data_IF_852335620198
#
_entry.id   IF_852335620198
#
_cell.length_a   1.000
_cell.length_b   1.000
_cell.length_c   1.000
_cell.angle_alpha   90.00
_cell.angle_beta   90.00
_cell.angle_gamma   90.00
#
_symmetry.space_group_name_H-M   'P 1'
#
loop_
_entity.id
_entity.type
_entity.pdbx_description
1 polymer ?
#
# COMPACT_ATOMS: atom_id res chain seq x y z
N UNK A 1 28.73 2.78 -17.54
CA UNK A 1 28.21 2.02 -16.38
C UNK A 1 28.38 0.27 -16.23
N UNK A 2 29.34 -0.31 -15.53
CA UNK A 2 29.72 -1.50 -15.38
C UNK A 2 28.56 -2.38 -14.75
N UNK A 3 28.17 -3.11 -15.93
CA UNK A 3 27.35 -4.28 -15.58
C UNK A 3 27.60 -4.93 -14.10
N UNK A 4 28.72 -4.91 -13.45
CA UNK A 4 29.75 -5.78 -12.27
C UNK A 4 28.89 -5.87 -10.89
N UNK A 5 28.28 -4.65 -10.72
CA UNK A 5 27.80 -3.94 -9.49
C UNK A 5 26.46 -3.74 -9.52
N UNK A 6 25.75 -5.01 -10.36
CA UNK A 6 24.19 -4.89 -10.13
C UNK A 6 23.93 -5.95 -9.72
N UNK A 7 23.12 -5.77 -8.62
CA UNK A 7 22.56 -7.06 -7.69
C UNK A 7 20.83 -7.13 -8.31
N UNK A 8 20.28 -7.84 -9.09
CA UNK A 8 19.12 -8.98 -9.47
C UNK A 8 18.23 -9.60 -9.20
N UNK A 9 18.89 -10.49 -7.94
CA UNK A 9 18.17 -11.47 -7.16
C UNK A 9 17.51 -11.27 -6.32
N UNK A 10 16.88 -9.94 -6.16
CA UNK A 10 15.46 -9.14 -5.01
C UNK A 10 14.70 -10.14 -5.69
N UNK A 11 13.84 -10.88 -4.17
CA UNK A 11 12.60 -11.15 -4.67
C UNK A 11 11.64 -9.99 -3.98
N UNK A 12 10.28 -10.81 -4.24
CA UNK A 12 9.12 -10.15 -3.76
C UNK A 12 9.02 -10.50 -2.24
N UNK A 13 8.97 -9.51 -1.41
CA UNK A 13 9.42 -8.59 -0.05
C UNK A 13 11.07 -9.73 -0.08
N UNK A 14 11.95 -8.85 0.12
CA UNK A 14 13.04 -8.83 0.02
C UNK A 14 13.55 -9.40 1.32
N UNK A 15 14.46 -10.42 1.11
CA UNK A 15 14.97 -11.27 2.75
C UNK A 15 15.83 -10.82 3.00
N UNK A 16 16.31 -10.67 4.22
CA UNK A 16 17.59 -10.73 4.94
C UNK A 16 18.88 -10.79 4.22
N UNK A 17 18.90 -12.13 3.76
CA UNK A 17 19.46 -12.63 2.98
C UNK A 17 20.15 -11.86 1.83
N UNK A 18 19.05 -11.57 0.92
CA UNK A 18 18.98 -10.58 0.32
C UNK A 18 19.21 -9.01 -0.01
N UNK A 19 19.57 -8.84 1.18
CA UNK A 19 20.17 -7.13 1.54
C UNK A 19 21.42 -7.95 1.84
N UNK A 20 21.63 -8.80 2.81
CA UNK A 20 23.30 -9.07 2.96
C UNK A 20 23.73 -9.39 1.70
N UNK A 21 23.09 -10.20 0.81
CA UNK A 21 23.97 -10.16 -0.36
C UNK A 21 24.38 -8.75 -1.49
N UNK A 22 23.40 -8.39 -1.35
CA UNK A 22 23.28 -6.67 -1.96
C UNK A 22 24.62 -5.75 -1.42
N UNK A 23 24.35 -5.74 -0.13
CA UNK A 23 25.15 -4.96 0.86
C UNK A 23 27.16 -5.72 0.04
N UNK A 24 26.82 -6.70 0.24
CA UNK A 24 28.47 -7.27 0.05
C UNK A 24 28.81 -7.07 -1.55
N UNK A 25 28.40 -7.33 -2.63
CA UNK A 25 28.68 -6.66 -3.41
C UNK A 25 28.82 -5.01 -4.01
N UNK A 26 28.08 -4.43 -2.80
CA UNK A 26 28.29 -2.89 -2.63
C UNK A 26 29.87 -2.80 -2.35
N UNK A 27 30.03 -3.64 -1.34
CA UNK A 27 31.43 -3.36 -0.73
C UNK A 27 32.65 -4.19 -1.62
N UNK A 28 32.62 -4.90 -1.69
CA UNK A 28 33.46 -5.82 -3.44
C UNK A 28 33.65 -4.69 -4.10
N UNK A 29 32.43 -4.08 -4.74
CA UNK A 29 33.01 -3.22 -6.34
C UNK A 29 32.99 -1.87 -5.65
N UNK A 30 33.55 -1.33 -4.27
CA UNK A 30 33.86 0.20 -3.40
C UNK A 30 32.73 1.25 -4.32
N UNK A 31 31.30 0.75 -4.41
CA UNK A 31 30.25 1.51 -4.53
C UNK A 31 30.18 2.87 -3.69
N UNK A 32 29.72 3.85 -4.18
CA UNK A 32 29.90 5.31 -3.41
C UNK A 32 27.70 5.81 -3.43
N UNK A 33 26.85 4.65 -4.32
CA UNK A 33 26.07 5.52 -4.54
C UNK A 33 24.77 4.19 -4.88
N UNK A 34 23.55 4.28 -4.05
CA UNK A 34 22.59 2.91 -4.73
C UNK A 34 21.55 3.58 -5.47
N UNK A 35 21.38 3.07 -6.55
CA UNK A 35 20.29 2.88 -7.40
C UNK A 35 19.00 1.93 -7.24
N UNK A 36 18.06 1.99 -6.79
CA UNK A 36 17.18 1.16 -6.84
C UNK A 36 16.22 1.32 -8.50
N UNK A 37 16.19 0.40 -8.76
CA UNK A 37 15.35 0.86 -10.30
C UNK A 37 14.29 -0.99 -10.10
N UNK A 38 13.05 -0.69 -9.75
CA UNK A 38 11.90 -1.72 -10.20
C UNK A 38 11.15 -1.13 -8.74
N UNK A 39 9.72 -2.45 -8.73
CA UNK A 39 9.06 -1.92 -7.89
C UNK A 39 9.65 -1.73 -6.41
N UNK A 40 8.38 -1.87 -5.31
CA UNK A 40 8.28 -1.78 -4.05
C UNK A 40 9.48 -2.64 -3.71
N UNK A 41 9.41 -3.82 -3.61
CA UNK A 41 10.41 -4.67 -2.95
C UNK A 41 12.45 -4.39 -3.45
N UNK A 42 11.92 -4.19 -4.44
CA UNK A 42 13.49 -3.54 -5.02
C UNK A 42 14.11 -2.14 -4.13
N UNK A 43 13.01 -1.50 -3.97
CA UNK A 43 13.06 -0.01 -3.33
C UNK A 43 13.55 -0.68 -1.86
N UNK A 44 12.68 -1.13 -1.41
CA UNK A 44 12.85 -1.28 -0.36
C UNK A 44 14.13 -2.79 0.21
N UNK A 45 14.69 -3.23 -1.10
CA UNK A 45 16.05 -4.06 -0.49
C UNK A 45 17.07 -2.68 -0.65
N UNK A 46 17.02 -1.93 -1.51
CA UNK A 46 18.03 -0.86 -2.01
C UNK A 46 18.19 -0.18 -0.31
N UNK A 47 17.34 0.33 -0.13
CA UNK A 47 16.87 1.37 1.52
C UNK A 47 17.34 0.27 2.71
N UNK A 48 17.12 -0.77 2.81
CA UNK A 48 17.75 -1.79 3.80
C UNK A 48 19.63 -2.19 3.70
N UNK A 49 19.67 -2.41 2.13
CA UNK A 49 21.38 -2.20 2.22
C UNK A 49 22.20 -1.08 2.24
N UNK A 50 21.21 0.16 2.20
CA UNK A 50 21.44 1.56 2.83
C UNK A 50 21.64 1.31 4.62
N UNK A 51 20.68 0.89 4.88
CA UNK A 51 20.74 1.10 6.23
C UNK A 51 21.51 0.13 7.23
N UNK A 52 21.51 -1.03 6.38
CA UNK A 52 23.04 -1.87 6.90
C UNK A 52 24.50 -1.31 6.40
N UNK A 53 24.78 -0.41 5.70
CA UNK A 53 25.78 0.26 5.24
C UNK A 53 26.02 1.20 6.50
N UNK A 54 25.21 2.29 6.95
CA UNK A 54 24.76 3.01 7.83
C UNK A 54 25.29 2.80 9.10
N UNK A 55 24.63 1.53 9.29
CA UNK A 55 24.55 0.65 10.35
C UNK A 55 25.34 -0.50 10.75
N UNK A 56 26.43 -0.85 10.17
CA UNK A 56 27.38 -1.83 9.71
C UNK A 56 27.60 -2.86 10.99
N UNK A 57 27.30 -2.83 12.05
CA UNK A 57 27.90 -3.50 13.36
C UNK A 57 26.02 -4.04 13.92
N UNK A 58 24.58 -3.36 13.40
CA UNK A 58 23.73 -3.57 14.14
C UNK A 58 22.90 -4.74 13.18
N UNK A 59 22.47 -5.91 13.05
CA UNK A 59 21.65 -6.67 12.36
C UNK A 59 20.09 -6.08 12.05
N UNK A 60 19.58 -6.13 11.12
CA UNK A 60 18.97 -6.13 10.22
C UNK A 60 17.52 -6.07 11.20
N UNK A 61 17.44 -7.30 12.09
CA UNK A 61 16.21 -7.47 12.84
C UNK A 61 16.13 -6.33 14.44
N UNK A 62 17.23 -5.62 14.56
CA UNK A 62 17.56 -5.32 15.66
C UNK A 62 17.08 -3.47 14.90
N UNK A 63 16.97 -3.66 13.56
CA UNK A 63 16.40 -2.33 13.18
C UNK A 63 15.07 -1.90 12.87
N UNK A 64 14.00 -3.19 12.97
CA UNK A 64 12.54 -3.14 13.36
C UNK A 64 11.86 -2.35 14.18
N UNK A 65 11.17 -1.61 13.28
CA UNK A 65 10.09 -0.58 13.93
C UNK A 65 10.63 0.84 13.61
N UNK A 66 10.69 1.96 14.51
CA UNK A 66 10.99 3.75 14.04
C UNK A 66 12.03 3.97 14.77
N UNK A 67 13.13 4.95 13.93
CA UNK A 67 13.91 5.86 13.73
C UNK A 67 15.10 5.06 14.67
N UNK A 68 15.66 3.99 14.22
CA UNK A 68 17.03 3.19 14.61
C UNK A 68 17.95 3.10 13.99
N UNK A 69 17.87 3.86 12.94
CA UNK A 69 19.35 3.95 11.86
C UNK A 69 20.05 4.57 12.21
N UNK A 70 19.57 6.14 12.48
CA UNK A 70 20.08 7.70 12.91
C UNK A 70 20.90 8.05 12.34
N UNK A 71 21.63 7.55 11.42
CA UNK A 71 22.73 7.67 10.16
C UNK A 71 22.16 8.28 8.84
N UNK A 72 22.82 9.23 7.94
CA UNK A 72 22.43 9.17 6.66
C UNK A 72 23.03 7.84 5.96
N UNK A 73 22.31 7.20 4.82
CA UNK A 73 22.71 6.36 3.79
C UNK A 73 23.58 6.99 2.96
N UNK A 74 24.14 5.98 2.50
CA UNK A 74 24.67 6.17 1.25
C UNK A 74 23.69 6.86 -0.20
N UNK A 75 24.74 7.89 -0.94
CA UNK A 75 23.30 8.50 -1.98
C UNK A 75 22.37 7.53 -2.46
N UNK A 76 21.11 7.42 -2.35
CA UNK A 76 19.54 6.68 -2.59
C UNK A 76 19.50 7.18 -3.94
N UNK A 77 18.99 6.80 -4.75
CA UNK A 77 18.50 7.27 -6.07
C UNK A 77 17.23 6.28 -6.50
N UNK A 78 16.26 6.35 -6.56
CA UNK A 78 14.77 5.76 -6.78
C UNK A 78 14.15 5.83 -7.83
N UNK A 79 14.48 4.55 -9.19
CA UNK A 79 13.83 4.32 -10.10
C UNK A 79 12.38 3.74 -10.01
N UNK A 80 11.06 3.70 -10.00
CA UNK A 80 9.94 3.35 -9.87
C UNK A 80 9.36 2.19 -11.18
N UNK A 81 9.25 1.50 -11.15
CA UNK A 81 9.16 0.95 -12.29
C UNK A 81 7.59 0.57 -11.96
N UNK A 82 6.78 0.44 -10.70
CA UNK A 82 5.02 0.45 -10.93
C UNK A 82 4.33 1.71 -10.26
N UNK A 83 3.31 2.22 -10.27
CA UNK A 83 2.60 3.38 -9.86
C UNK A 83 1.80 2.49 -8.90
N UNK A 84 1.92 2.34 -7.52
CA UNK A 84 1.45 2.00 -6.80
C UNK A 84 2.01 2.45 -5.33
N UNK A 85 3.26 2.14 -4.81
CA UNK A 85 3.55 2.07 -3.17
C UNK A 85 4.30 3.09 -3.24
N UNK A 86 4.51 3.93 -4.10
CA UNK A 86 5.31 5.78 -3.77
C UNK A 86 6.44 5.54 -2.94
N UNK A 87 7.26 3.89 -2.69
CA UNK A 87 8.18 3.44 -1.76
C UNK A 87 9.61 4.82 -2.09
N UNK A 88 9.73 5.04 -3.55
CA UNK A 88 10.66 6.51 -3.98
C UNK A 88 10.43 7.55 -3.13
N UNK A 89 9.38 7.71 -1.88
CA UNK A 89 9.06 8.85 -1.50
C UNK A 89 9.14 8.65 0.78
N UNK A 90 8.90 7.02 0.80
CA UNK A 90 8.48 7.08 2.13
C UNK A 90 9.73 6.62 2.74
N UNK A 91 9.45 6.85 4.24
CA UNK A 91 10.64 6.59 5.23
C UNK A 91 10.69 4.69 5.61
N UNK A 92 9.93 4.10 5.15
CA UNK A 92 9.75 2.91 4.90
C UNK A 92 10.00 1.92 4.24
N UNK A 93 10.73 0.78 4.98
CA UNK A 93 11.13 -0.50 4.11
C UNK A 93 11.27 -2.17 4.60
N UNK A 94 10.17 -2.40 4.01
CA UNK A 94 9.48 -3.66 4.20
C UNK A 94 10.40 -5.10 3.86
N UNK A 95 10.47 -5.81 4.94
CA UNK A 95 11.82 -7.10 4.94
C UNK A 95 11.28 -8.55 5.41
N UNK A 96 11.44 -9.69 5.00
CA UNK A 96 11.13 -10.34 5.57
C UNK A 96 12.50 -11.33 5.93
N UNK A 97 12.70 -11.65 7.57
CA UNK A 97 13.52 -12.48 7.64
C UNK A 97 13.64 -13.56 7.32
N UNK A 98 14.89 -14.19 6.78
CA UNK A 98 15.04 -15.17 5.91
C UNK A 98 15.25 -16.28 6.47
N UNK A 99 14.93 -16.75 8.18
CA UNK A 99 15.63 -17.61 8.99
C UNK A 99 13.68 -17.77 9.86
N UNK A 100 12.94 -17.10 9.71
CA UNK A 100 11.98 -16.98 10.46
C UNK A 100 10.31 -16.92 10.16
N UNK A 101 10.99 -16.19 8.69
CA UNK A 101 9.58 -15.88 7.71
C UNK A 101 8.96 -14.58 8.55
N UNK A 102 9.19 -13.95 9.38
CA UNK A 102 8.93 -12.99 10.25
C UNK A 102 9.06 -11.42 9.54
N UNK A 103 7.73 -10.85 8.93
CA UNK A 103 7.73 -9.61 7.82
C UNK A 103 7.92 -8.24 8.95
N UNK A 104 8.77 -7.29 8.65
CA UNK A 104 8.58 -6.57 9.49
C UNK A 104 8.86 -5.16 8.91
N UNK A 105 8.58 -4.23 9.38
CA UNK A 105 8.74 -2.93 8.79
C UNK A 105 10.29 -2.01 9.34
N UNK A 106 11.43 -1.40 9.10
CA UNK A 106 12.35 -0.12 9.19
C UNK A 106 11.75 1.01 8.64
N UNK A 107 11.20 2.37 9.52
CA UNK A 107 10.88 3.15 9.49
C UNK A 107 11.85 3.93 10.15
N UNK A 108 12.58 4.72 9.14
CA UNK A 108 13.92 5.90 9.40
C UNK A 108 13.53 6.98 8.60
N UNK A 109 13.51 8.33 9.01
CA UNK A 109 13.74 9.65 7.72
C UNK A 109 15.20 9.12 6.90
N UNK A 110 15.72 8.87 7.33
CA UNK A 110 17.03 8.23 6.85
C UNK A 110 16.99 7.19 5.07
N UNK A 111 15.88 6.48 5.13
CA UNK A 111 15.09 5.89 4.38
C UNK A 111 14.54 6.09 3.03
N UNK A 112 14.35 7.87 3.30
CA UNK A 112 13.62 8.34 1.94
C UNK A 112 14.68 8.60 1.06
N UNK A 113 14.37 8.32 -0.05
CA UNK A 113 15.31 8.24 -1.05
C UNK A 113 16.05 9.85 -1.51
N UNK A 114 17.22 10.17 -1.55
CA UNK A 114 17.72 11.25 -1.93
C UNK A 114 17.00 11.97 -3.41
N UNK A 115 16.88 10.93 -4.64
CA UNK A 115 15.93 11.63 -5.88
C UNK A 115 15.05 10.49 -6.09
N UNK A 116 14.00 10.75 -6.46
CA UNK A 116 13.18 9.53 -7.00
C UNK A 116 13.17 10.26 -8.82
N UNK A 117 13.36 9.41 -9.63
CA UNK A 117 13.58 9.58 -11.20
C UNK A 117 11.91 9.15 -11.27
N UNK A 118 11.24 9.61 -12.02
CA UNK A 118 9.73 9.04 -12.80
C UNK A 118 9.93 9.16 -13.76
N UNK A 119 10.37 8.00 -14.61
CA UNK A 119 10.14 7.69 -15.87
C UNK A 119 9.07 6.46 -16.36
N UNK A 120 8.45 7.50 -17.50
CA UNK A 120 7.23 6.73 -17.53
C UNK A 120 6.92 5.15 -18.47
N UNK A 121 8.87 5.07 -19.53
CA UNK A 121 8.48 4.10 -20.17
C UNK A 121 9.18 2.92 -19.75
N UNK A 122 9.21 3.20 -18.21
CA UNK A 122 9.95 1.49 -17.47
C UNK A 122 8.47 1.16 -17.13
N UNK A 123 7.26 2.08 -17.12
CA UNK A 123 6.19 1.28 -16.67
C UNK A 123 5.49 0.36 -17.51
N UNK A 124 5.72 0.46 -19.35
CA UNK A 124 4.89 0.31 -20.62
C UNK A 124 4.91 -0.88 -20.26
N UNK A 125 5.61 -1.92 -20.10
CA UNK A 125 5.45 -3.53 -19.90
C UNK A 125 4.87 -4.19 -18.74
N UNK A 126 4.05 -3.36 -18.16
CA UNK A 126 3.21 -3.65 -16.51
C UNK A 126 1.98 -4.34 -17.28
N UNK A 127 1.43 -5.76 -16.80
CA UNK A 127 0.62 -6.34 -17.02
C UNK A 127 -0.73 -5.48 -16.75
N UNK A 128 -1.61 -5.54 -17.04
CA UNK A 128 -3.00 -4.71 -17.12
C UNK A 128 -3.50 -5.10 -15.69
N UNK A 129 -3.66 -6.06 -14.99
CA UNK A 129 -4.01 -6.54 -13.86
C UNK A 129 -3.12 -5.94 -12.65
N UNK A 130 -1.78 -6.11 -12.88
CA UNK A 130 -0.49 -5.43 -12.01
C UNK A 130 -0.37 -3.81 -12.36
N UNK A 131 -0.98 -2.90 -13.17
CA UNK A 131 -1.40 -1.55 -13.39
C UNK A 131 -2.74 -1.24 -12.33
N UNK A 132 -3.75 -2.21 -12.47
CA UNK A 132 -4.93 -2.03 -12.16
C UNK A 132 -5.08 -1.61 -10.06
N UNK A 133 -4.29 -3.02 -9.77
CA UNK A 133 -4.30 -3.16 -8.10
C UNK A 133 -3.26 -2.08 -7.74
N UNK A 134 -2.16 -1.84 -8.47
CA UNK A 134 -1.21 -0.83 -7.29
C UNK A 134 -1.29 0.68 -7.81
N UNK A 135 -2.56 0.76 -9.16
CA UNK A 135 -3.02 1.79 -9.17
C UNK A 135 -4.41 2.21 -8.27
N UNK A 136 -4.88 1.23 -7.32
CA UNK A 136 -5.70 0.89 -6.49
C UNK A 136 -5.21 1.01 -5.04
N UNK A 137 -3.66 0.26 -4.90
CA UNK A 137 -3.33 0.86 -4.24
C UNK A 137 -2.60 2.21 -3.46
N UNK A 138 -2.42 3.18 -4.75
CA UNK A 138 -2.13 4.52 -4.87
C UNK A 138 -3.18 5.52 -4.32
N UNK A 139 -4.45 4.87 -4.92
CA UNK A 139 -5.74 5.41 -4.84
C UNK A 139 -6.00 5.21 -2.99
N UNK A 140 -5.86 3.82 -2.27
CA UNK A 140 -6.02 3.45 -1.12
C UNK A 140 -5.19 4.51 -0.34
N UNK A 141 -3.50 4.98 -0.61
CA UNK A 141 -2.78 5.10 0.39
C UNK A 141 -2.93 7.04 0.15
N UNK A 142 -3.13 7.40 -1.15
CA UNK A 142 -3.97 9.15 -0.77
C UNK A 142 -5.38 9.31 -0.18
N UNK A 143 -6.00 8.80 -0.46
CA UNK A 143 -7.70 8.38 0.57
C UNK A 143 -7.11 8.13 2.08
N UNK A 144 -6.47 7.29 2.71
CA UNK A 144 -6.60 7.03 3.87
C UNK A 144 -5.62 8.22 4.16
N UNK A 145 -4.34 8.91 3.71
CA UNK A 145 -3.96 9.86 4.25
C UNK A 145 -4.59 10.88 4.01
N UNK A 146 -5.93 11.52 3.13
CA UNK A 146 -6.67 12.74 3.34
C UNK A 146 -7.55 12.37 4.26
N UNK A 147 -8.15 11.22 4.65
CA UNK A 147 -9.12 11.30 5.80
C UNK A 147 -8.83 10.95 7.16
N UNK A 148 -7.75 10.79 7.26
CA UNK A 148 -6.98 10.23 8.37
C UNK A 148 -7.44 11.86 9.28
N UNK A 149 -6.83 11.88 10.96
CA UNK A 149 -6.50 13.16 12.16
C UNK A 149 -5.63 13.67 11.41
N UNK A 150 -3.87 12.87 11.41
CA UNK A 150 -3.08 14.07 11.45
C UNK A 150 -2.66 14.57 10.07
N UNK A 151 -3.27 14.66 8.86
CA UNK A 151 -3.55 15.08 7.73
C UNK A 151 -3.09 16.49 8.16
N UNK A 152 -2.17 17.00 6.96
CA UNK A 152 -1.78 18.14 6.55
C UNK A 152 -1.83 19.28 5.88
N UNK A 153 -2.11 20.63 5.33
CA UNK A 153 -2.46 21.66 4.39
C UNK A 153 -1.89 20.76 3.06
N UNK A 154 -0.58 20.29 3.43
CA UNK A 154 0.25 19.76 2.12
C UNK A 154 -0.20 18.16 1.75
N UNK A 155 -0.08 17.65 2.98
CA UNK A 155 -0.52 16.62 1.91
C UNK A 155 -2.06 16.04 2.18
N UNK A 156 -2.69 16.89 2.11
CA UNK A 156 -4.35 16.92 1.82
C UNK A 156 -4.01 17.72 -0.11
N UNK A 157 -3.19 18.71 -0.19
CA UNK A 157 -3.13 19.00 -1.99
C UNK A 157 -2.50 17.36 -2.07
N UNK A 158 -1.55 17.33 -1.70
CA UNK A 158 -0.87 15.89 -2.57
C UNK A 158 -1.79 14.90 -2.68
N UNK A 159 -2.66 14.36 -1.55
CA UNK A 159 -3.86 12.95 -1.58
C UNK A 159 -5.14 13.87 -2.85
N UNK A 160 -5.12 14.99 -2.52
CA UNK A 160 -6.45 15.42 -3.60
C UNK A 160 -5.80 15.18 -5.24
N UNK A 161 -4.55 16.02 -5.45
CA UNK A 161 -4.30 15.99 -6.81
C UNK A 161 -3.50 13.90 -7.46
N UNK A 162 -3.24 13.24 -6.22
CA UNK A 162 -3.00 11.93 -6.56
C UNK A 162 -3.85 10.93 -6.99
N UNK A 163 -5.77 11.61 -6.46
CA UNK A 163 -6.87 10.75 -5.95
C UNK A 163 -7.07 10.96 -7.69
N UNK A 164 -7.27 13.07 -8.58
CA UNK A 164 -7.33 13.68 -9.45
C UNK A 164 -6.92 12.84 -10.53
N UNK A 165 -5.97 12.38 -10.14
CA UNK A 165 -4.91 11.69 -11.19
C UNK A 165 -4.97 10.43 -11.39
N UNK A 166 -5.56 9.62 -10.71
CA UNK A 166 -5.80 8.37 -10.16
C UNK A 166 -7.23 7.98 -11.55
N UNK A 167 -8.48 9.10 -10.69
CA UNK A 167 -9.35 8.57 -11.71
C UNK A 167 -9.23 9.05 -12.70
N UNK A 168 -9.00 10.01 -13.25
CA UNK A 168 -8.49 10.54 -14.61
C UNK A 168 -7.47 9.32 -15.72
N UNK A 169 -6.44 8.71 -15.33
CA UNK A 169 -5.66 7.75 -15.66
C UNK A 169 -5.24 6.52 -15.66
N UNK A 170 -6.18 5.89 -14.96
CA UNK A 170 -6.01 4.28 -14.09
C UNK A 170 -6.44 4.01 -15.61
N UNK A 171 -7.85 3.98 -15.57
CA UNK A 171 -8.45 3.13 -16.29
C UNK A 171 -8.30 3.08 -17.99
N UNK A 172 -7.61 4.20 -18.67
CA UNK A 172 -6.90 4.43 -19.64
C UNK A 172 -5.49 3.71 -19.26
N UNK A 173 -4.45 3.46 -18.45
CA UNK A 173 -3.25 2.82 -18.17
C UNK A 173 -3.50 1.59 -18.33
N UNK A 174 -4.97 1.20 -17.56
CA UNK A 174 -5.07 -0.44 -17.69
C UNK A 174 -5.23 -1.09 -18.92
N UNK A 175 -6.07 -0.05 -20.08
CA UNK A 175 -6.64 -0.49 -21.54
C UNK A 175 -5.72 0.03 -22.15
N UNK A 176 -4.78 0.56 -21.81
CA UNK A 176 -3.34 0.94 -23.24
C UNK A 176 -2.58 1.14 -21.71
N UNK A 177 -1.57 0.23 -21.77
CA UNK A 177 -0.54 0.28 -21.18
C UNK A 177 0.86 1.16 -21.90
N UNK A 178 0.34 1.51 -22.95
CA UNK A 178 1.84 2.15 -23.73
C UNK A 178 1.26 4.11 -23.97
N UNK A 179 -0.03 4.36 -22.94
CA UNK A 179 -0.61 5.37 -23.29
C UNK A 179 0.69 6.64 -22.55
N UNK A 180 1.33 7.19 -23.46
CA UNK A 180 2.45 7.74 -22.50
C UNK A 180 1.93 8.70 -21.24
N UNK A 181 0.90 9.47 -21.67
CA UNK A 181 0.59 10.72 -20.70
C UNK A 181 -0.18 9.96 -19.36
N UNK A 182 -1.18 8.64 -19.46
CA UNK A 182 -1.55 7.65 -18.51
C UNK A 182 -0.55 7.40 -17.53
N UNK A 183 0.39 6.91 -17.85
CA UNK A 183 1.62 5.95 -17.33
C UNK A 183 2.21 7.35 -16.55
N UNK A 184 2.71 8.48 -17.23
CA UNK A 184 3.24 9.53 -16.59
C UNK A 184 2.09 10.20 -15.33
N UNK A 185 0.96 10.49 -15.62
CA UNK A 185 0.45 10.62 -14.14
C UNK A 185 0.13 9.71 -13.21
N UNK A 186 0.11 8.39 -13.98
CA UNK A 186 0.01 7.38 -12.38
C UNK A 186 1.14 7.35 -11.39
N UNK A 187 2.12 7.48 -12.59
CA UNK A 187 3.54 7.64 -11.51
C UNK A 187 3.81 9.05 -10.48
N UNK A 188 3.71 10.10 -11.07
CA UNK A 188 2.98 11.29 -10.49
C UNK A 188 2.15 11.14 -8.98
N UNK A 189 0.70 10.18 -9.55
CA UNK A 189 0.03 10.17 -8.69
C UNK A 189 0.38 9.41 -7.19
N UNK A 190 1.04 7.78 -7.80
CA UNK A 190 1.85 6.82 -6.43
C UNK A 190 3.33 8.33 -5.63
N UNK A 191 3.84 9.13 -6.52
CA UNK A 191 4.37 9.82 -5.79
C UNK A 191 4.00 10.66 -4.77
N UNK A 192 2.72 11.10 -5.27
CA UNK A 192 2.26 12.30 -4.39
C UNK A 192 1.43 11.79 -3.30
N UNK A 193 0.76 10.13 -3.73
CA UNK A 193 0.33 9.65 -2.66
C UNK A 193 1.24 9.37 -1.57
N UNK A 194 2.35 8.55 -1.98
CA UNK A 194 3.58 8.33 -0.86
C UNK A 194 4.15 9.79 -0.25
N UNK A 195 4.24 10.51 -0.92
CA UNK A 195 4.35 11.81 -0.04
C UNK A 195 3.48 12.42 0.71
N UNK A 196 1.99 12.33 1.00
CA UNK A 196 1.27 12.42 1.90
C UNK A 196 0.59 11.40 2.64
N UNK A 197 1.24 9.98 2.45
CA UNK A 197 0.91 8.75 3.20
C UNK A 197 2.17 8.99 4.21
N UNK A 198 3.44 9.13 3.87
CA UNK A 198 4.56 9.24 4.71
C UNK A 198 4.41 10.27 5.99
N UNK A 199 3.64 11.08 5.67
CA UNK A 199 3.60 12.26 6.76
C UNK A 199 1.86 12.15 7.56
N UNK A 200 1.29 11.73 6.80
CA UNK A 200 0.05 11.37 7.71
C UNK A 200 -0.87 10.05 7.95
N UNK A 201 0.28 8.76 7.83
CA UNK A 201 0.08 7.39 7.46
C UNK A 201 -0.75 6.82 7.02
N UNK A 202 -1.31 5.75 6.91
CA UNK A 202 -2.44 5.02 6.35
C UNK A 202 -3.10 4.40 7.70
N UNK A 203 -4.21 3.80 7.32
CA UNK A 203 -5.46 3.53 8.05
C UNK A 203 -5.85 2.43 7.91
N UNK A 204 -6.78 1.29 8.39
CA UNK A 204 -7.12 0.30 8.09
C UNK A 204 -7.57 -0.40 7.31
N UNK A 205 -8.26 -0.03 5.96
CA UNK A 205 -7.68 -0.58 5.05
C UNK A 205 -6.32 -1.34 4.75
N UNK A 206 -4.92 -0.91 4.95
CA UNK A 206 -3.68 -1.30 4.83
C UNK A 206 -3.32 -2.13 6.21
N UNK A 207 -3.93 -2.30 7.35
CA UNK A 207 -3.73 -2.76 8.55
C UNK A 207 -4.36 -4.29 8.46
N UNK A 208 -5.77 -4.40 7.90
CA UNK A 208 -6.13 -5.59 7.02
C UNK A 208 -5.61 -6.13 6.15
N UNK A 209 -5.06 -5.54 5.23
CA UNK A 209 -4.36 -6.00 3.82
C UNK A 209 -2.90 -6.45 4.39
N UNK A 210 -2.53 -6.00 5.16
CA UNK A 210 -1.07 -6.36 5.91
C UNK A 210 -1.01 -7.84 6.32
N UNK A 211 -1.99 -8.44 7.08
CA UNK A 211 -2.11 -9.30 8.16
C UNK A 211 -2.73 -10.19 6.90
N UNK A 212 -3.76 -10.00 6.09
CA UNK A 212 -4.09 -10.99 4.97
C UNK A 212 -3.10 -11.45 3.86
N UNK A 213 -1.78 -10.23 3.60
CA UNK A 213 -0.47 -11.12 2.35
C UNK A 213 0.31 -11.29 4.02
N UNK A 214 0.55 -11.16 4.89
CA UNK A 214 1.28 -11.96 5.95
C UNK A 214 0.61 -13.44 6.10
N UNK A 215 -0.47 -13.78 6.26
CA UNK A 215 -1.18 -15.11 6.39
C UNK A 215 -0.98 -15.82 5.27
N UNK A 216 -1.83 -15.07 4.23
CA UNK A 216 -2.28 -16.02 2.69
C UNK A 216 -1.41 -15.60 1.60
N UNK A 217 -0.88 -14.74 1.65
CA UNK A 217 0.56 -14.22 0.57
C UNK A 217 -0.74 -13.50 -0.89
N UNK A 218 -2.02 -13.09 -0.06
CA UNK A 218 -2.86 -12.08 -0.81
C UNK A 218 -2.12 -11.46 -1.07
N UNK A 219 -2.10 -10.47 -2.87
CA UNK A 219 -1.21 -9.60 -3.03
C UNK A 219 -1.63 -8.08 -2.73
N UNK A 220 -0.49 -7.55 -1.50
CA UNK A 220 -1.02 -6.16 -1.58
C UNK A 220 -2.12 -4.96 -1.68
N UNK A 221 -2.01 -4.84 -3.33
CA UNK A 221 -2.68 -4.02 -4.11
C UNK A 221 -3.93 -4.23 -4.38
N UNK A 222 -4.22 -6.03 -4.99
CA UNK A 222 -5.53 -6.70 -4.26
C UNK A 222 -6.20 -6.26 -3.40
N UNK A 223 -5.53 -6.83 -2.43
CA UNK A 223 -6.13 -6.38 -0.86
C UNK A 223 -6.53 -5.42 -0.43
N UNK A 224 -6.01 -4.19 -0.75
CA UNK A 224 -6.25 -2.92 -0.34
C UNK A 224 -7.05 -2.57 -1.71
N UNK A 225 -7.10 -2.55 -2.71
CA UNK A 225 -8.46 -2.43 -3.78
C UNK A 225 -9.70 -3.22 -3.55
N UNK A 226 -10.15 -4.60 -2.95
CA UNK A 226 -11.01 -4.76 -2.54
C UNK A 226 -11.71 -4.49 -0.90
N UNK A 227 -10.56 -3.87 0.02
CA UNK A 227 -10.78 -3.40 1.24
C UNK A 227 -11.59 -1.94 1.36
N UNK A 228 -10.89 -1.18 0.08
CA UNK A 228 -11.25 0.39 0.27
C UNK A 228 -12.42 0.50 0.25
N UNK A 229 -13.70 0.21 -0.55
CA UNK A 229 -14.60 0.67 -0.82
C UNK A 229 -15.64 0.14 0.68
N UNK A 230 -15.29 -0.68 1.17
CA UNK A 230 -15.96 -1.54 2.46
C UNK A 230 -15.33 -1.21 3.45
N UNK A 231 -14.00 -0.31 3.77
CA UNK A 231 -13.85 0.13 5.36
C UNK A 231 -14.46 1.27 5.19
N UNK A 232 -14.24 2.29 4.06
CA UNK A 232 -14.93 3.45 4.00
C UNK A 232 -16.50 3.96 4.11
N UNK A 233 -17.13 2.83 3.41
CA UNK A 233 -18.38 2.76 4.07
C UNK A 233 -18.90 2.26 5.38
N UNK A 234 -17.70 1.37 6.26
CA UNK A 234 -17.62 0.81 7.33
C UNK A 234 -17.41 1.65 8.54
N UNK A 235 -16.51 3.32 7.81
CA UNK A 235 -16.42 4.24 8.72
C UNK A 235 -17.59 5.16 8.68
N UNK A 236 -18.30 5.29 7.90
CA UNK A 236 -19.79 5.39 8.07
C UNK A 236 -19.60 7.54 8.37
N UNK A 237 -20.61 7.99 9.31
CA UNK A 237 -20.71 9.51 9.49
C UNK A 237 -19.04 9.93 10.29
N UNK A 238 -18.28 8.73 10.50
CA UNK A 238 -16.76 9.77 10.49
C UNK A 238 -16.21 10.07 9.31
N UNK A 239 -16.36 9.23 8.41
CA UNK A 239 -16.08 10.02 7.12
C UNK A 239 -16.49 10.47 6.27
N UNK A 240 -17.63 10.76 6.26
CA UNK A 240 -18.85 11.17 5.27
C UNK A 240 -18.57 12.51 5.02
N UNK A 241 -17.98 13.40 5.47
CA UNK A 241 -17.68 14.92 5.54
C UNK A 241 -15.98 14.85 4.63
N UNK A 242 -15.17 13.85 4.40
CA UNK A 242 -14.15 14.06 4.07
C UNK A 242 -14.01 13.58 2.82
N UNK A 243 -14.77 12.28 2.71
CA UNK A 243 -15.25 11.69 1.49
C UNK A 243 -16.10 12.74 0.57
N UNK A 244 -17.33 13.33 1.32
CA UNK A 244 -18.29 14.00 0.08
C UNK A 244 -16.98 15.62 -0.29
N UNK A 245 -16.26 15.79 0.33
CA UNK A 245 -15.32 16.96 -0.30
C UNK A 245 -14.72 16.16 -1.24
N UNK A 246 -14.02 15.11 -1.09
CA UNK A 246 -13.34 14.31 -2.21
C UNK A 246 -14.16 14.70 -3.22
N UNK A 247 -15.40 13.30 -3.09
CA UNK A 247 -16.69 13.70 -4.62
C UNK A 247 -16.56 14.82 -5.29
N UNK A 248 -17.06 16.28 -4.46
CA UNK A 248 -17.36 17.52 -4.85
C UNK A 248 -16.01 17.79 -5.50
N UNK A 249 -14.74 17.87 -5.54
CA UNK A 249 -13.64 18.06 -6.12
C UNK A 249 -13.34 17.31 -6.60
N UNK A 250 -12.95 16.29 -7.08
CA UNK A 250 -13.65 15.39 -8.18
C UNK A 250 -14.34 15.11 -9.15
N UNK A 251 -15.54 16.15 -9.19
CA UNK A 251 -16.81 15.91 -10.15
C UNK A 251 -17.68 14.31 -10.42
N UNK A 252 -16.95 14.29 -8.94
CA UNK A 252 -17.81 12.76 -8.76
C UNK A 252 -19.74 12.90 -8.46
N UNK A 253 -20.35 13.98 -7.56
CA UNK A 253 -21.09 14.29 -6.74
C UNK A 253 -20.85 15.98 -6.58
N UNK A 254 -22.10 16.49 -7.22
CA UNK A 254 -22.46 17.92 -7.11
C UNK A 254 -23.68 17.80 -5.52
N UNK A 255 -23.88 16.87 -4.92
CA UNK A 255 -24.60 16.83 -3.95
C UNK A 255 -24.20 17.85 -2.55
N UNK A 256 -25.56 18.45 -2.27
CA UNK A 256 -25.03 19.25 -1.09
C UNK A 256 -24.81 18.57 0.14
N UNK A 257 -25.64 17.05 0.48
CA UNK A 257 -25.88 16.24 1.71
C UNK A 257 -24.24 15.63 1.27
N UNK A 258 -23.72 15.69 2.32
CA UNK A 258 -22.04 14.99 2.93
C UNK A 258 -22.37 13.46 2.92
N UNK A 259 -23.65 12.73 3.15
CA UNK A 259 -24.07 11.31 3.26
C UNK A 259 -24.20 10.76 1.36
N UNK A 260 -25.13 11.56 1.11
CA UNK A 260 -25.06 10.95 -0.30
C UNK A 260 -23.76 11.14 -1.59
N UNK A 261 -22.91 12.48 -1.08
CA UNK A 261 -21.70 12.56 -2.02
C UNK A 261 -20.77 11.51 -1.55
N UNK A 262 -20.85 10.90 -0.76
CA UNK A 262 -20.07 10.41 0.52
C UNK A 262 -20.15 8.81 -0.26
N UNK A 263 -21.34 8.63 -0.35
CA UNK A 263 -21.84 7.02 -0.94
C UNK A 263 -21.52 7.18 -2.58
N UNK A 264 -21.44 7.93 -3.22
CA UNK A 264 -21.41 8.41 -4.62
C UNK A 264 -19.95 8.39 -5.25
N UNK A 265 -19.11 8.48 -3.93
CA UNK A 265 -17.89 8.55 -4.06
C UNK A 265 -17.44 7.56 -3.83
N UNK A 266 -17.65 6.31 -3.27
CA UNK A 266 -17.97 4.86 -3.08
C UNK A 266 -17.60 4.19 -4.24
N UNK A 267 -19.52 4.55 -4.02
CA UNK A 267 -19.86 3.73 -5.75
C UNK A 267 -18.86 4.17 -6.87
N UNK A 268 -18.26 5.23 -7.06
CA UNK A 268 -17.70 5.35 -8.09
C UNK A 268 -16.06 4.19 -8.11
N UNK A 269 -15.52 4.03 -6.62
CA UNK A 269 -14.58 3.17 -6.48
C UNK A 269 -14.96 1.84 -6.82
N UNK A 270 -16.21 1.30 -6.06
CA UNK A 270 -16.50 -0.09 -6.67
C UNK A 270 -16.92 -0.08 -8.29
N UNK A 271 -17.17 1.10 -8.65
CA UNK A 271 -17.18 0.58 -10.39
C UNK A 271 -15.81 0.62 -11.08
N UNK A 272 -15.23 1.93 -10.06
CA UNK A 272 -13.24 1.39 -11.18
C UNK A 272 -12.80 -0.09 -11.06
N UNK A 273 -13.15 -0.97 -9.65
CA UNK A 273 -13.00 -1.99 -9.51
C UNK A 273 -13.59 -3.22 -10.91
N UNK A 274 -14.53 -2.83 -10.56
CA UNK A 274 -15.26 -3.85 -11.59
C UNK A 274 -15.07 -3.48 -12.89
N UNK A 275 -14.48 -2.13 -13.53
CA UNK A 275 -14.29 -2.19 -14.63
C UNK A 275 -12.53 -2.30 -15.37
N UNK A 276 -12.11 -2.71 -13.97
CA UNK A 276 -10.62 -3.64 -14.14
C UNK A 276 -10.70 -4.71 -13.65
N UNK A 277 -11.71 -5.63 -13.57
CA UNK A 277 -12.00 -7.05 -13.30
C UNK A 277 -11.24 -7.32 -12.05
N UNK A 278 -11.48 -6.32 -11.13
CA UNK A 278 -10.76 -6.40 -9.64
C UNK A 278 -11.96 -7.30 -8.74
N UNK A 279 -11.85 -8.81 -8.44
CA UNK A 279 -12.83 -9.47 -7.57
C UNK A 279 -13.86 -8.22 -6.16
N UNK A 280 -14.95 -9.01 -6.07
CA UNK A 280 -15.65 -8.11 -4.68
C UNK A 280 -15.13 -8.58 -3.71
N UNK A 281 -14.60 -9.69 -3.78
CA UNK A 281 -14.04 -10.87 -2.22
C UNK A 281 -12.45 -11.31 -3.07
N UNK A 282 -12.43 -11.85 -1.37
CA UNK A 282 -10.55 -12.56 -1.53
C UNK A 282 -10.78 -13.78 -1.05
N UNK A 283 -10.52 -15.12 -1.92
CA UNK A 283 -10.30 -16.58 -1.82
C UNK A 283 -9.57 -17.10 -0.55
N UNK A 284 -9.13 -17.69 -0.35
CA UNK A 284 -9.00 -18.62 0.78
C UNK A 284 -8.83 -18.40 2.04
N UNK A 285 -9.32 -16.99 2.25
CA UNK A 285 -9.80 -16.58 4.40
C UNK A 285 -10.72 -17.53 4.73
N UNK A 286 -9.97 -18.05 5.91
CA UNK A 286 -10.33 -19.66 7.07
C UNK A 286 -11.49 -18.56 8.06
N UNK A 287 -12.33 -18.84 8.39
CA UNK A 287 -12.92 -18.34 9.62
C UNK A 287 -12.14 -18.46 10.61
N UNK A 288 -11.43 -19.35 11.02
CA UNK A 288 -10.77 -19.72 12.36
C UNK A 288 -9.58 -19.08 12.69
N UNK A 289 -9.07 -18.04 11.15
CA UNK A 289 -8.04 -17.26 11.31
C UNK A 289 -8.23 -16.01 11.55
N UNK A 290 -9.69 -15.69 11.49
CA UNK A 290 -10.27 -13.88 11.29
C UNK A 290 -9.91 -13.56 12.81
N UNK A 291 -10.06 -13.85 14.09
CA UNK A 291 -10.34 -13.34 15.23
C UNK A 291 -8.14 -12.93 15.43
N UNK A 292 -7.53 -13.91 14.85
CA UNK A 292 -5.75 -13.83 15.05
C UNK A 292 -5.21 -12.73 13.72
N UNK A 293 -6.21 -12.32 12.79
CA UNK A 293 -6.14 -11.49 11.62
C UNK A 293 -6.45 -9.95 12.13
N UNK A 294 -7.47 -10.64 12.86
CA UNK A 294 -8.30 -8.54 13.34
C UNK A 294 -7.12 -8.55 14.71
N UNK A 295 -6.42 -9.34 15.60
CA UNK A 295 -5.92 -8.90 16.40
C UNK A 295 -4.54 -7.95 15.89
N UNK A 296 -3.89 -9.05 15.12
CA UNK A 296 -2.85 -8.47 13.99
C UNK A 296 -3.00 -6.83 13.69
N UNK A 297 -4.37 -6.60 13.01
CA UNK A 297 -4.11 -5.32 11.99
C UNK A 297 -4.52 -4.27 13.31
N UNK A 298 -5.33 -4.46 14.45
CA UNK A 298 -5.04 -4.06 15.81
C UNK A 298 -3.92 -3.61 16.23
N UNK A 299 -3.49 -4.32 16.81
CA UNK A 299 -1.87 -3.99 16.95
C UNK A 299 -1.15 -3.34 16.50
N UNK A 300 -1.16 -3.58 15.00
CA UNK A 300 -0.77 -2.84 14.08
C UNK A 300 -0.80 -1.12 13.96
N UNK A 301 -2.66 -1.22 13.94
CA UNK A 301 -2.59 -0.21 13.58
C UNK A 301 -2.77 1.45 14.93
N UNK A 302 -3.39 0.34 16.08
CA UNK A 302 -3.94 0.91 17.50
C UNK A 302 -2.78 1.11 18.08
N UNK A 303 -2.51 2.07 18.80
CA UNK A 303 -2.80 3.82 18.66
C UNK A 303 -2.16 4.48 17.57
N UNK A 304 -1.10 3.88 16.65
CA UNK A 304 -0.54 4.24 15.47
C UNK A 304 -1.43 5.27 14.66
N UNK A 305 -2.30 4.95 14.10
CA UNK A 305 -2.90 5.34 12.76
C UNK A 305 -3.83 6.10 13.25
N UNK A 306 -4.21 7.33 12.39
CA UNK A 306 -4.69 8.79 12.80
C UNK A 306 -5.69 8.38 11.92
N UNK A 307 -6.89 7.09 12.13
CA UNK A 307 -7.79 6.73 11.59
C UNK A 307 -9.17 7.52 12.05
N UNK A 308 -10.36 7.68 11.41
CA UNK A 308 -11.57 8.59 11.24
C UNK A 308 -11.96 8.02 12.52
N UNK A 309 -12.12 6.42 12.73
CA UNK A 309 -12.80 6.20 14.05
C UNK A 309 -12.15 5.06 14.91
N UNK A 310 -11.61 4.69 15.74
CA UNK A 310 -11.24 4.01 16.46
C UNK A 310 -12.07 2.52 16.18
N UNK A 311 -11.32 1.44 15.98
CA UNK A 311 -11.91 0.39 15.82
C UNK A 311 -11.35 -0.62 16.94
N UNK A 312 -12.15 -1.69 17.65
CA UNK A 312 -11.77 -2.45 18.39
C UNK A 312 -11.52 -3.99 17.48
N UNK A 313 -10.62 -5.18 17.71
CA UNK A 313 -10.63 -6.34 17.02
C UNK A 313 -12.13 -6.65 16.60
N UNK A 314 -13.21 -6.61 17.34
CA UNK A 314 -14.55 -6.98 16.91
C UNK A 314 -14.95 -6.14 15.41
N UNK A 315 -14.38 -4.91 15.00
CA UNK A 315 -15.04 -4.16 14.21
C UNK A 315 -14.05 -4.75 13.24
N UNK A 316 -12.91 -4.91 13.61
CA UNK A 316 -12.17 -5.15 12.27
C UNK A 316 -12.25 -6.70 11.82
N UNK A 317 -12.83 -7.91 12.43
CA UNK A 317 -13.20 -9.05 12.29
C UNK A 317 -14.07 -8.77 11.21
N UNK A 318 -15.28 -8.25 11.17
CA UNK A 318 -16.13 -7.59 10.32
C UNK A 318 -15.60 -7.33 9.33
N UNK A 319 -14.60 -6.63 8.95
CA UNK A 319 -13.74 -6.33 7.92
C UNK A 319 -13.67 -7.95 6.50
N UNK A 320 -13.18 -8.52 7.75
CA UNK A 320 -12.42 -10.11 7.08
C UNK A 320 -13.81 -10.70 6.63
N UNK A 321 -14.83 -10.63 7.64
CA UNK A 321 -15.82 -11.36 6.96
C UNK A 321 -16.65 -10.87 5.38
N UNK A 322 -16.35 -9.62 5.49
CA UNK A 322 -17.11 -8.80 4.28
C UNK A 322 -16.28 -9.09 2.99
N UNK A 323 -14.86 -9.12 2.87
CA UNK A 323 -14.17 -9.66 1.92
C UNK A 323 -14.16 -11.26 1.75
N UNK A 324 -14.39 -11.98 2.86
CA UNK A 324 -14.28 -13.09 2.82
C UNK A 324 -15.42 -13.86 1.37
N UNK A 325 -14.66 -14.70 0.72
CA UNK A 325 -15.58 -15.28 -0.46
C UNK A 325 -16.47 -16.64 0.34
N UNK A 326 -17.44 -16.75 0.45
CA UNK A 326 -18.04 -17.67 1.35
C UNK A 326 -18.73 -18.65 0.35
N UNK A 327 -17.59 -19.95 0.63
CA UNK A 327 -17.43 -21.26 -0.37
C UNK A 327 -19.13 -22.00 -0.55
N UNK A 328 -19.55 -22.31 -1.16
CA UNK A 328 -20.67 -23.12 -1.64
C UNK A 328 -21.15 -23.98 -0.66
N UNK A 329 -20.11 -24.55 -0.28
CA UNK A 329 -20.56 -25.71 1.14
C UNK A 329 -20.87 -24.85 2.16
N UNK A 330 -20.59 -23.27 2.65
CA UNK A 330 -20.89 -22.71 3.88
C UNK A 330 -22.27 -21.95 3.19
N UNK A 331 -22.12 -22.05 2.29
CA UNK A 331 -24.01 -21.26 1.86
C UNK A 331 -25.28 -22.73 2.15
N UNK A 332 -24.39 -23.52 1.88
CA UNK A 332 -25.70 -25.03 1.63
C UNK A 332 -25.93 -24.83 3.54
N UNK A 333 -25.10 -24.96 4.22
CA UNK A 333 -24.99 -25.34 5.68
C UNK A 333 -25.80 -23.89 6.43
N UNK A 334 -25.95 -23.01 6.14
CA UNK A 334 -26.67 -21.72 6.37
C UNK A 334 -28.25 -21.95 5.67
N UNK A 335 -27.91 -22.19 4.88
CA UNK A 335 -29.33 -23.02 3.81
C UNK A 335 -30.06 -23.71 4.78
N UNK A 336 -29.82 -24.75 5.52
CA UNK A 336 -30.16 -26.08 6.38
C UNK A 336 -30.53 -25.42 7.50
N UNK A 337 -30.28 -24.41 8.31
CA UNK A 337 -30.68 -24.50 9.95
C UNK A 337 -31.12 -23.06 9.43
N UNK A 338 -32.26 -22.25 8.75
CA UNK A 338 -33.25 -21.13 9.01
C UNK A 338 -33.92 -21.57 10.80
N UNK A 339 -33.12 -20.73 11.55
CA UNK A 339 -34.00 -20.57 13.00
C UNK A 339 -33.32 -21.42 14.11
N UNK A 340 -32.45 -21.51 14.59
CA UNK A 340 -32.44 -20.89 15.96
C UNK A 340 -31.29 -19.74 16.98
N UNK A 341 -32.42 -18.93 16.85
CA UNK A 341 -31.99 -17.71 17.26
C UNK A 341 -33.20 -16.76 17.72
N UNK A 342 -33.85 -17.37 19.11
CA UNK A 342 -34.28 -17.10 20.35
C UNK A 342 -33.46 -16.58 21.32
#
# INVERSE_FOLDING_TARGET
MCIRDRYKDTVANPTSANIEEAKDLYLAHGCQALLAFGGGSSMDCAKAVGARLARPNKPLAKMEGILKIWHKLPLLIAVPTTAGTGSETTLAAVITDADTHHKYAINDFNLIPDYAVLEPSVTYGLPPQLTATTGMDALTHAIEAYIGRSTTKQTRAASIEAIQLIFDNLQTAYKNGNNKTARRNMLRASYLAGTAFTKSYVGYVHAVAHSLGGCYGIPHGLANSVLLPIVLEAYGTAAHKKLARLARITGISDSKLDAVAAEEFINHIRSMNISMNIPETLDGIRNEDIPKLACYADKEANPLYPVPALWGPEKLEQMYHLVQEVSEHDRNRNSEHPGKAA
#
